data_IF_701196710414
#
_entry.id   IF_701196710414
#
_cell.length_a   1.000
_cell.length_b   1.000
_cell.length_c   1.000
_cell.angle_alpha   90.00
_cell.angle_beta   90.00
_cell.angle_gamma   90.00
#
_symmetry.space_group_name_H-M   'P 1'
#
loop_
_entity.id
_entity.type
_entity.pdbx_description
1 polymer ?
#
# COMPACT_ATOMS: atom_id res chain seq x y z
N UNK A 1 6.46 14.18 -22.00
CA UNK A 1 6.30 13.09 -21.71
C UNK A 1 5.51 12.30 -22.55
N UNK A 2 6.82 11.24 -22.77
CA UNK A 2 6.74 9.92 -23.90
C UNK A 2 5.67 9.07 -23.87
N UNK A 3 4.60 9.52 -24.95
CA UNK A 3 3.21 8.66 -24.60
C UNK A 3 3.78 7.02 -25.02
N UNK A 4 4.97 7.08 -26.11
CA UNK A 4 5.67 5.52 -26.01
C UNK A 4 6.21 4.64 -25.05
N UNK A 5 6.60 5.16 -24.00
CA UNK A 5 7.59 4.58 -22.98
C UNK A 5 5.99 4.14 -21.65
N UNK A 6 5.27 4.90 -22.03
CA UNK A 6 4.08 4.33 -20.83
C UNK A 6 3.23 3.17 -21.60
N UNK A 7 3.35 2.89 -22.88
CA UNK A 7 2.04 2.00 -23.61
C UNK A 7 3.29 0.53 -23.82
N UNK A 8 4.65 0.84 -23.71
CA UNK A 8 5.26 -0.48 -23.49
C UNK A 8 5.60 -1.07 -22.25
N UNK A 9 5.79 -0.04 -21.06
CA UNK A 9 5.45 -0.56 -20.06
C UNK A 9 4.39 -1.56 -19.58
N UNK A 10 3.41 -0.93 -19.91
CA UNK A 10 1.97 -1.75 -19.67
C UNK A 10 1.79 -2.28 -20.43
N UNK A 11 1.88 -2.72 -21.86
CA UNK A 11 2.46 -4.13 -22.51
C UNK A 11 3.24 -5.34 -21.72
N UNK A 12 4.19 -5.06 -21.42
CA UNK A 12 5.45 -5.56 -20.95
C UNK A 12 4.45 -6.10 -19.27
N UNK A 13 4.15 -5.24 -18.42
CA UNK A 13 3.11 -5.78 -17.38
C UNK A 13 1.95 -6.45 -17.74
N UNK A 14 1.50 -6.85 -18.78
CA UNK A 14 0.20 -7.35 -19.32
C UNK A 14 0.80 -8.61 -19.35
N UNK A 15 2.07 -8.82 -20.37
CA UNK A 15 2.39 -10.17 -20.56
C UNK A 15 2.83 -11.02 -19.54
N UNK A 16 3.48 -10.18 -18.46
CA UNK A 16 3.87 -10.46 -16.75
C UNK A 16 2.94 -11.21 -16.30
N UNK A 17 1.64 -10.31 -16.35
CA UNK A 17 0.60 -10.80 -15.52
C UNK A 17 0.12 -11.99 -16.15
N UNK A 18 0.03 -12.28 -17.36
CA UNK A 18 -0.94 -13.62 -18.13
C UNK A 18 0.43 -14.29 -17.50
N UNK A 19 1.51 -14.59 -17.77
CA UNK A 19 2.04 -15.87 -17.18
C UNK A 19 1.98 -16.08 -15.77
N UNK A 20 1.98 -15.26 -15.02
CA UNK A 20 1.59 -14.73 -13.48
C UNK A 20 0.19 -15.94 -13.27
N UNK A 21 -1.11 -15.51 -13.99
CA UNK A 21 -2.20 -15.93 -14.03
C UNK A 21 -2.04 -17.38 -14.47
N UNK A 22 -1.41 -17.88 -15.44
CA UNK A 22 -1.42 -19.48 -16.19
C UNK A 22 -0.94 -20.00 -14.75
N UNK A 23 -0.19 -19.68 -14.34
CA UNK A 23 0.82 -20.61 -13.14
C UNK A 23 -0.46 -20.55 -11.99
N UNK A 24 -1.60 -20.40 -11.59
CA UNK A 24 -2.35 -20.31 -10.89
C UNK A 24 -3.68 -20.73 -11.64
N UNK A 25 -3.80 -21.07 -12.48
CA UNK A 25 -4.84 -21.24 -13.81
C UNK A 25 -5.87 -22.83 -13.20
N UNK A 26 -4.50 -24.06 -12.69
CA UNK A 26 -4.97 -24.98 -12.43
C UNK A 26 -6.01 -25.31 -11.15
N UNK A 27 -5.95 -23.81 -10.65
CA UNK A 27 -6.76 -24.07 -9.00
C UNK A 27 -7.32 -23.08 -8.76
N UNK A 28 -9.36 -23.27 -9.16
CA UNK A 28 -9.88 -22.27 -8.75
C UNK A 28 -10.07 -21.82 -7.32
N UNK A 29 -9.31 -21.84 -6.12
CA UNK A 29 -9.40 -21.41 -5.39
C UNK A 29 -8.25 -20.20 -4.73
N UNK A 30 -7.24 -20.47 -6.10
CA UNK A 30 -5.92 -19.80 -6.36
C UNK A 30 -6.06 -18.35 -6.28
N UNK A 31 -7.45 -17.69 -6.29
CA UNK A 31 -7.66 -16.26 -6.33
C UNK A 31 -6.55 -15.30 -5.00
N UNK A 32 -6.88 -15.57 -4.08
CA UNK A 32 -6.13 -14.38 -3.14
C UNK A 32 -4.66 -15.16 -3.21
N UNK A 33 -4.41 -16.10 -3.53
CA UNK A 33 -2.62 -16.24 -3.88
C UNK A 33 -2.09 -15.59 -4.79
N UNK A 34 -2.84 -15.71 -6.26
CA UNK A 34 -2.58 -15.02 -6.77
C UNK A 34 -2.83 -13.19 -7.47
N UNK A 35 -3.69 -12.53 -6.51
CA UNK A 35 -4.05 -11.47 -6.33
C UNK A 35 -3.02 -11.17 -5.74
N UNK A 36 -2.15 -11.64 -4.18
CA UNK A 36 -1.47 -11.49 -3.59
C UNK A 36 0.37 -11.49 -4.50
N UNK A 37 0.28 -12.62 -5.58
CA UNK A 37 1.17 -12.48 -5.82
C UNK A 37 1.53 -11.46 -6.83
N UNK A 38 0.41 -11.28 -7.90
CA UNK A 38 0.59 -9.94 -8.35
C UNK A 38 0.94 -8.43 -8.01
N UNK A 39 0.54 -8.89 -6.78
CA UNK A 39 0.57 -7.14 -5.99
C UNK A 39 2.28 -6.96 -5.76
N UNK A 40 2.62 -8.43 -5.08
CA UNK A 40 3.90 -8.37 -4.08
C UNK A 40 4.82 -8.01 -5.35
N UNK A 41 4.65 -8.37 -6.99
CA UNK A 41 5.83 -8.28 -8.34
C UNK A 41 5.25 -6.64 -8.56
N UNK A 42 4.03 -6.03 -8.27
CA UNK A 42 3.63 -4.75 -9.18
C UNK A 42 4.17 -3.41 -8.12
N UNK A 43 3.45 -3.98 -6.99
CA UNK A 43 3.42 -2.85 -6.39
C UNK A 43 2.04 -2.94 -5.75
N UNK A 44 1.26 -3.48 -6.81
CA UNK A 44 -0.50 -3.21 -6.47
C UNK A 44 -1.48 -3.87 -7.38
N UNK A 45 -2.79 -4.28 -7.52
CA UNK A 45 -3.19 -4.87 -8.60
C UNK A 45 -3.53 -4.37 -10.01
N UNK A 46 -3.16 -3.89 -10.82
CA UNK A 46 -3.90 -3.55 -11.82
C UNK A 46 -5.21 -3.52 -12.56
N UNK A 47 -6.10 -2.39 -12.59
CA UNK A 47 -7.26 -3.21 -12.54
C UNK A 47 -7.32 -3.79 -13.99
N UNK A 48 -6.22 -3.37 -14.81
CA UNK A 48 -6.29 -4.02 -16.25
C UNK A 48 -6.35 -5.96 -15.93
N UNK A 49 -5.80 -6.32 -14.70
CA UNK A 49 -5.49 -7.42 -14.55
C UNK A 49 -6.59 -8.54 -14.22
N UNK A 50 -7.95 -7.43 -13.90
CA UNK A 50 -8.99 -8.29 -13.32
C UNK A 50 -9.81 -8.90 -14.18
N UNK A 51 -9.83 -8.51 -15.42
CA UNK A 51 -10.62 -9.40 -16.39
C UNK A 51 -10.18 -10.34 -16.81
N UNK A 52 -8.65 -10.78 -16.80
CA UNK A 52 -7.83 -11.39 -17.37
C UNK A 52 -7.72 -12.70 -16.40
N UNK A 53 -7.58 -12.58 -14.92
CA UNK A 53 -8.02 -13.10 -13.61
C UNK A 53 -9.35 -14.01 -13.41
N UNK A 54 -10.47 -13.23 -13.98
CA UNK A 54 -11.64 -13.84 -14.53
C UNK A 54 -11.35 -14.74 -15.06
N UNK A 55 -11.17 -14.19 -16.45
CA UNK A 55 -11.18 -15.48 -17.37
C UNK A 55 -10.90 -16.27 -17.47
N UNK A 56 -9.79 -16.72 -17.00
CA UNK A 56 -8.31 -17.90 -16.26
C UNK A 56 -9.09 -18.42 -15.20
N UNK A 57 -9.41 -17.93 -14.46
CA UNK A 57 -10.17 -18.45 -13.42
C UNK A 57 -11.40 -18.97 -13.17
N UNK A 58 -12.36 -18.77 -14.69
CA UNK A 58 -13.52 -19.23 -14.77
C UNK A 58 -14.47 -18.79 -13.62
N UNK A 59 -14.05 -17.27 -13.28
CA UNK A 59 -14.99 -16.53 -12.32
C UNK A 59 -15.27 -15.35 -13.27
N UNK A 60 -16.12 -14.75 -11.89
CA UNK A 60 -17.22 -13.37 -13.26
C UNK A 60 -15.99 -12.06 -12.63
N UNK A 61 -15.94 -11.50 -13.30
CA UNK A 61 -15.01 -10.10 -12.56
C UNK A 61 -15.58 -9.27 -11.34
N UNK A 62 -16.54 -9.36 -11.22
CA UNK A 62 -17.48 -8.92 -9.89
C UNK A 62 -17.03 -9.63 -8.90
N UNK A 63 -16.44 -10.99 -8.99
CA UNK A 63 -16.26 -11.62 -7.92
C UNK A 63 -14.93 -11.71 -7.16
N UNK A 64 -14.10 -11.36 -8.85
CA UNK A 64 -12.41 -11.06 -8.62
C UNK A 64 -12.32 -9.37 -7.58
N UNK A 65 -12.92 -8.49 -8.39
CA UNK A 65 -13.11 -7.37 -7.59
C UNK A 65 -13.72 -7.67 -6.30
N UNK A 66 -14.48 -8.10 -6.03
CA UNK A 66 -15.58 -8.22 -4.58
C UNK A 66 -14.59 -8.88 -3.51
N UNK A 67 -13.44 -9.64 -3.54
CA UNK A 67 -12.76 -10.15 -3.16
C UNK A 67 -11.42 -8.81 -2.80
N UNK A 68 -10.62 -8.36 -4.05
CA UNK A 68 -10.30 -7.41 -3.68
C UNK A 68 -10.19 -6.23 -3.23
N UNK A 69 -11.93 -5.95 -3.12
CA UNK A 69 -12.49 -4.59 -1.88
C UNK A 69 -12.16 -5.20 -0.60
N UNK A 70 -12.97 -6.53 -0.53
CA UNK A 70 -12.76 -7.35 0.76
C UNK A 70 -11.78 -6.83 1.51
N UNK A 71 -10.36 -7.01 1.13
CA UNK A 71 -9.12 -7.23 1.84
C UNK A 71 -8.26 -5.72 1.79
N UNK A 72 -8.30 -5.21 2.99
CA UNK A 72 -7.99 -3.84 2.87
C UNK A 72 -6.26 -3.94 2.44
N UNK A 73 -5.78 -4.84 2.39
CA UNK A 73 -4.61 -4.97 1.89
C UNK A 73 -3.78 -5.56 0.55
N UNK A 74 -5.01 -5.38 -0.05
CA UNK A 74 -4.96 -5.62 -1.70
C UNK A 74 -5.57 -4.20 -2.21
N UNK A 75 -4.72 -3.71 -2.81
CA UNK A 75 -4.50 -2.51 -3.66
C UNK A 75 -5.02 -1.98 -4.80
N UNK A 76 -5.37 -1.44 -5.41
CA UNK A 76 -5.83 -1.09 -7.00
C UNK A 76 -5.04 0.02 -7.75
N UNK A 77 -4.37 0.39 -6.57
CA UNK A 77 -3.52 2.02 -7.36
C UNK A 77 -2.03 1.55 -6.87
N UNK A 78 -1.14 2.32 -7.68
CA UNK A 78 0.31 2.58 -7.27
C UNK A 78 0.04 2.90 -5.97
N UNK A 79 1.44 2.61 -5.05
CA UNK A 79 1.56 2.51 -3.87
C UNK A 79 3.21 2.75 -3.51
N UNK A 80 3.21 4.11 -2.71
CA UNK A 80 5.12 4.56 -1.99
C UNK A 80 5.82 3.20 -1.40
N UNK A 81 7.07 2.70 -2.07
CA UNK A 81 8.13 1.82 -1.73
C UNK A 81 7.72 1.76 0.21
N UNK A 82 7.56 2.75 0.57
CA UNK A 82 7.78 3.15 2.21
C UNK A 82 6.09 3.52 2.87
N UNK A 83 5.71 2.41 3.48
CA UNK A 83 4.25 2.95 4.11
C UNK A 83 4.15 3.33 5.09
N UNK A 84 3.92 4.61 5.64
CA UNK A 84 3.90 5.76 6.72
C UNK A 84 2.58 5.20 7.60
N UNK A 85 2.55 4.61 8.47
CA UNK A 85 1.71 4.09 9.63
C UNK A 85 1.27 5.04 10.80
N UNK A 86 0.62 5.65 10.86
CA UNK A 86 0.18 6.59 12.10
C UNK A 86 -0.49 6.05 12.75
N UNK A 87 -0.92 5.46 14.22
CA UNK A 87 -1.56 5.50 14.85
C UNK A 87 -2.66 6.06 15.90
N UNK A 88 -4.01 6.24 15.43
CA UNK A 88 -4.99 6.50 16.13
C UNK A 88 -5.95 5.52 17.79
N UNK A 89 -4.93 5.00 17.99
CA UNK A 89 -5.61 4.71 19.14
C UNK A 89 -5.47 5.29 19.83
N UNK A 90 -6.40 5.03 21.05
CA UNK A 90 -6.95 5.90 22.54
C UNK A 90 -5.33 6.35 23.41
N UNK A 91 -4.54 5.35 23.38
CA UNK A 91 -3.58 5.68 24.36
C UNK A 91 -2.36 6.80 23.09
N UNK A 92 -2.37 6.49 21.79
CA UNK A 92 -1.79 7.31 21.13
C UNK A 92 -2.28 8.39 21.26
N UNK A 93 -3.43 8.73 20.77
CA UNK A 93 -4.42 9.81 20.61
C UNK A 93 -4.22 10.87 21.82
N UNK A 94 -4.50 10.20 22.99
CA UNK A 94 -4.43 10.90 24.36
C UNK A 94 -2.31 11.48 24.50
N UNK A 95 -1.77 10.94 24.11
CA UNK A 95 -0.41 11.35 23.90
C UNK A 95 -0.02 11.84 22.50
N UNK A 96 -1.17 12.73 22.19
CA UNK A 96 -0.64 13.56 21.00
C UNK A 96 -0.08 13.11 19.72
N UNK A 97 -0.65 11.78 19.33
CA UNK A 97 -1.22 11.34 17.92
C UNK A 97 -1.30 12.43 16.78
N UNK A 98 -2.94 12.94 17.36
CA UNK A 98 -2.88 13.74 16.29
C UNK A 98 -1.58 14.73 16.03
N UNK A 99 -0.86 15.53 16.94
CA UNK A 99 -0.45 16.18 16.36
C UNK A 99 1.50 14.94 15.35
N UNK A 100 1.38 14.15 15.72
CA UNK A 100 2.12 13.24 15.07
C UNK A 100 1.94 13.08 13.54
N UNK A 101 0.47 12.96 13.40
CA UNK A 101 -0.18 12.80 11.90
C UNK A 101 -0.14 14.16 11.57
N UNK A 102 -0.26 15.20 11.96
CA UNK A 102 -0.39 16.23 11.68
C UNK A 102 1.05 17.09 11.20
N UNK A 103 2.15 16.29 11.38
CA UNK A 103 3.62 16.51 11.05
C UNK A 103 4.12 15.74 10.18
N UNK A 104 3.85 14.28 10.01
CA UNK A 104 3.50 13.39 8.77
C UNK A 104 3.05 14.10 7.51
N UNK A 105 1.76 14.58 7.85
CA UNK A 105 1.43 15.38 6.50
C UNK A 105 1.83 16.51 6.25
N UNK A 106 2.68 17.36 6.56
CA UNK A 106 3.43 18.53 6.93
C UNK A 106 4.19 18.16 5.68
N UNK A 107 5.47 16.79 6.24
CA UNK A 107 6.54 17.07 5.84
C UNK A 107 6.31 16.07 4.41
N UNK A 108 5.37 15.52 4.54
CA UNK A 108 5.39 14.41 2.95
C UNK A 108 4.43 15.13 1.84
N UNK A 109 4.11 16.52 2.59
CA UNK A 109 2.88 17.01 1.40
C UNK A 109 1.91 16.19 1.34
N UNK A 110 1.52 15.47 1.67
CA UNK A 110 0.49 14.46 1.24
C UNK A 110 -0.91 14.28 2.58
N UNK A 111 -1.96 13.98 2.22
CA UNK A 111 -2.94 13.29 2.96
C UNK A 111 -3.33 12.29 3.31
N UNK A 112 -4.14 11.77 4.64
CA UNK A 112 -4.21 10.58 4.65
C UNK A 112 -4.86 9.53 3.49
N UNK A 113 -4.48 8.27 3.40
CA UNK A 113 -4.87 7.47 2.24
C UNK A 113 -3.69 8.02 0.85
N UNK A 114 -3.31 9.21 0.84
CA UNK A 114 -2.38 9.14 -0.39
C UNK A 114 -0.95 8.91 -0.48
N UNK A 115 -0.54 8.94 -1.45
CA UNK A 115 0.56 8.67 -2.02
C UNK A 115 1.50 9.53 -2.62
N UNK A 116 3.01 10.18 -2.40
CA UNK A 116 3.42 11.18 -2.73
C UNK A 116 4.02 10.64 -4.61
N UNK A 117 4.04 12.05 -5.21
CA UNK A 117 3.99 11.77 -6.57
C UNK A 117 5.38 11.20 -6.86
N UNK A 118 6.27 11.08 -6.11
CA UNK A 118 7.55 9.96 -6.51
C UNK A 118 7.47 8.81 -6.08
N UNK A 119 5.93 8.26 -5.62
CA UNK A 119 6.27 7.16 -5.29
C UNK A 119 7.12 6.70 -3.93
N UNK A 120 7.31 7.35 -3.24
CA UNK A 120 8.47 6.88 -2.26
C UNK A 120 7.81 6.82 -1.08
N UNK A 121 6.64 7.45 -0.64
CA UNK A 121 5.51 7.16 0.40
C UNK A 121 4.08 7.04 0.12
N UNK A 122 3.56 6.04 1.10
CA UNK A 122 2.46 6.51 0.93
C UNK A 122 1.85 6.75 2.77
N UNK A 123 1.00 7.62 3.21
CA UNK A 123 0.45 8.00 4.72
C UNK A 123 -0.71 7.12 4.92
N UNK A 124 -1.14 6.35 5.71
CA UNK A 124 -1.78 5.84 6.39
C UNK A 124 -1.99 5.57 7.52
N UNK A 125 -3.70 6.20 8.04
CA UNK A 125 -3.75 5.68 9.66
C UNK A 125 -4.47 4.44 9.92
N UNK A 126 -4.12 3.70 11.20
CA UNK A 126 -4.40 2.72 11.72
C UNK A 126 -4.73 3.04 13.10
N UNK A 127 -6.17 1.66 13.56
CA UNK A 127 -6.14 2.01 14.92
C UNK A 127 -5.87 1.70 15.53
N UNK A 128 -5.05 0.19 15.34
CA UNK A 128 -3.93 0.44 16.85
C UNK A 128 -2.86 -0.16 15.96
N UNK A 129 -1.88 -0.40 16.40
CA UNK A 129 -0.95 -0.70 16.15
C UNK A 129 -0.34 -2.00 16.98
N UNK A 130 -1.17 -1.95 18.47
CA UNK A 130 -0.54 -3.06 19.11
C UNK A 130 0.11 -2.72 20.24
N UNK A 131 1.18 -1.44 20.04
CA UNK A 131 2.36 -1.25 20.74
C UNK A 131 2.26 -0.04 21.46
N UNK A 132 0.82 -0.10 22.39
CA UNK A 132 0.35 1.04 23.04
C UNK A 132 1.66 1.59 24.52
N UNK A 133 2.36 0.64 25.10
CA UNK A 133 3.19 0.90 25.70
C UNK A 133 3.90 2.16 25.28
N UNK A 134 4.09 2.13 24.39
CA UNK A 134 5.44 2.94 23.14
C UNK A 134 4.53 4.42 22.95
N UNK A 135 3.14 4.51 23.11
CA UNK A 135 2.77 5.92 22.55
C UNK A 135 3.41 6.70 22.80
N UNK A 136 2.76 8.09 21.62
CA UNK A 136 2.56 7.62 20.50
C UNK A 136 3.61 6.75 19.42
N UNK A 137 3.05 6.26 18.83
CA UNK A 137 3.65 5.09 17.70
C UNK A 137 2.97 5.51 16.32
N UNK A 138 4.57 5.04 15.34
CA UNK A 138 4.22 5.08 13.97
C UNK A 138 4.83 3.96 13.85
N UNK A 139 4.68 3.65 12.02
CA UNK A 139 5.16 2.44 11.55
C UNK A 139 5.51 3.02 10.37
N UNK A 140 6.88 2.85 10.07
CA UNK A 140 7.25 3.13 8.47
C UNK A 140 8.00 1.86 7.76
N UNK A 141 7.49 1.34 6.89
CA UNK A 141 7.19 0.16 6.00
C UNK A 141 6.53 -0.80 7.29
N UNK A 142 7.83 -1.83 7.51
CA UNK A 142 7.90 -2.67 9.20
C UNK A 142 8.44 -2.28 10.55
N UNK A 143 9.37 -1.25 10.35
CA UNK A 143 9.66 -0.79 11.73
C UNK A 143 9.00 0.17 12.62
N UNK A 144 8.73 -0.42 13.66
CA UNK A 144 8.37 0.32 14.61
C UNK A 144 8.93 1.66 15.22
N UNK A 145 7.91 2.58 15.73
CA UNK A 145 8.59 3.64 16.22
C UNK A 145 8.07 4.24 16.99
N UNK A 146 8.51 4.15 18.63
CA UNK A 146 7.58 4.51 19.42
C UNK A 146 7.87 5.83 20.25
N UNK A 147 7.24 6.72 20.91
CA UNK A 147 7.78 7.85 22.08
C UNK A 147 8.05 8.62 20.94
N UNK A 148 7.00 9.21 19.79
CA UNK A 148 7.03 10.01 18.78
C UNK A 148 7.15 11.33 19.57
N UNK A 149 7.65 12.11 19.11
CA UNK A 149 7.61 13.96 19.09
C UNK A 149 7.82 14.12 18.22
N UNK A 150 7.39 15.93 18.11
CA UNK A 150 7.67 16.74 17.15
C UNK A 150 9.13 16.51 16.13
N UNK A 151 10.06 16.41 17.21
CA UNK A 151 11.28 16.83 16.57
C UNK A 151 12.15 15.67 16.16
N UNK A 152 11.65 14.14 16.34
CA UNK A 152 12.05 12.41 16.23
C UNK A 152 11.07 12.69 15.21
N UNK A 153 9.76 13.05 14.50
CA UNK A 153 9.03 12.74 13.29
C UNK A 153 9.79 13.98 12.05
N UNK A 154 10.52 14.77 12.98
CA UNK A 154 11.47 15.93 11.27
C UNK A 154 12.88 14.84 11.52
N UNK A 155 13.43 14.20 12.38
CA UNK A 155 14.56 13.82 12.44
C UNK A 155 13.99 12.19 11.32
N UNK A 156 13.49 11.89 11.28
CA UNK A 156 12.72 10.36 10.82
C UNK A 156 12.35 10.48 9.01
N UNK A 157 12.11 11.74 8.86
CA UNK A 157 12.40 12.42 7.08
C UNK A 157 13.29 13.05 6.86
N UNK A 158 14.24 14.18 7.53
CA UNK A 158 15.28 14.07 7.16
C UNK A 158 16.37 13.33 6.87
N UNK A 159 16.20 11.97 7.49
CA UNK A 159 17.12 10.93 7.16
C UNK A 159 16.89 9.91 6.04
N UNK A 160 15.83 10.30 5.54
CA UNK A 160 15.34 9.66 4.50
C UNK A 160 15.19 10.21 3.25
N UNK A 161 15.43 11.09 3.19
CA UNK A 161 15.53 12.23 2.26
C UNK A 161 17.37 12.36 1.79
N UNK A 162 17.91 11.76 2.44
CA UNK A 162 19.25 11.54 1.89
C UNK A 162 19.36 9.86 1.46
#
# INVERSE_FOLDING_TARGET
>A
MDKGKITADAEASLARINEIVVEYSQQKWALIPLVQKIQNEFGYIPPQSIPIIAKKLGLFTSQVQGVISFYSQLYTEPRGRRVVRVCRGTACHVRGGKTILKLAKHHLGIEEGQTTPDLEYTLETVACIGVCALAPNMVISERVYGRMNPKKVGQLFKKVGE
#
